data_IF_335105316586
#
_entry.id   IF_335105316586
#
_cell.length_a   1.000
_cell.length_b   1.000
_cell.length_c   1.000
_cell.angle_alpha   90.00
_cell.angle_beta   90.00
_cell.angle_gamma   90.00
#
_symmetry.space_group_name_H-M   'P 1'
#
loop_
_entity.id
_entity.type
_entity.pdbx_description
1 polymer ?
#
# COMPACT_ATOMS: atom_id res chain seq x y z
N UNK A 1 9.36 12.48 -38.31
CA UNK A 1 9.18 11.38 -38.33
C UNK A 1 8.02 11.18 -37.47
N UNK A 2 7.15 9.89 -37.61
CA UNK A 2 6.21 9.79 -37.14
C UNK A 2 6.94 9.75 -35.72
N UNK A 3 5.93 10.48 -34.47
CA UNK A 3 5.95 9.84 -33.10
C UNK A 3 6.08 8.07 -33.10
N UNK A 4 6.65 7.60 -32.21
CA UNK A 4 6.25 6.33 -32.15
C UNK A 4 5.41 6.61 -30.90
N UNK A 5 4.26 5.16 -30.73
CA UNK A 5 3.57 4.93 -29.82
C UNK A 5 3.86 5.72 -28.38
N UNK A 6 2.81 6.25 -27.68
CA UNK A 6 3.21 7.55 -26.46
C UNK A 6 3.36 6.38 -25.39
N UNK A 7 5.04 6.54 -25.01
CA UNK A 7 5.68 5.96 -24.19
C UNK A 7 4.92 6.36 -22.58
N UNK A 8 4.10 5.51 -21.84
CA UNK A 8 3.41 5.80 -20.67
C UNK A 8 4.72 6.54 -19.45
N UNK A 9 4.24 7.12 -18.91
CA UNK A 9 5.47 7.64 -17.66
C UNK A 9 4.85 7.19 -16.65
N UNK A 10 5.34 6.92 -16.06
CA UNK A 10 4.55 6.50 -14.34
C UNK A 10 5.98 7.10 -13.04
N UNK A 11 5.48 7.61 -12.43
CA UNK A 11 5.76 8.61 -11.23
C UNK A 11 5.78 8.01 -10.05
N UNK A 12 6.78 6.92 -9.36
CA UNK A 12 6.89 6.69 -8.04
C UNK A 12 7.04 7.03 -7.05
N UNK A 13 6.39 7.57 -6.37
CA UNK A 13 7.09 8.22 -4.90
C UNK A 13 7.20 7.85 -3.49
N UNK A 14 7.98 7.56 -2.72
CA UNK A 14 8.13 7.11 -1.58
C UNK A 14 8.19 8.32 -0.73
N UNK A 15 7.55 8.15 0.43
CA UNK A 15 7.55 9.04 1.75
C UNK A 15 8.15 8.88 2.54
N UNK A 16 8.58 7.18 2.69
CA UNK A 16 9.77 6.54 3.96
C UNK A 16 10.42 5.99 3.64
N UNK A 17 11.09 5.46 3.91
CA UNK A 17 12.34 4.11 4.06
C UNK A 17 12.21 2.98 2.68
N UNK A 18 13.35 3.40 1.70
CA UNK A 18 13.68 2.52 0.84
C UNK A 18 13.50 1.26 0.74
N UNK A 19 12.74 0.35 0.72
CA UNK A 19 12.48 -1.51 0.32
C UNK A 19 13.07 -1.48 -1.33
N UNK A 20 14.29 -1.65 -1.19
CA UNK A 20 14.92 -2.03 -2.80
C UNK A 20 13.84 -3.06 -3.45
N UNK A 21 13.23 -4.35 -3.01
CA UNK A 21 12.47 -5.40 -3.59
C UNK A 21 11.29 -4.40 -4.36
N UNK A 22 10.98 -3.93 -3.53
CA UNK A 22 9.20 -2.59 -4.16
C UNK A 22 10.05 -1.90 -5.56
N UNK A 23 10.61 -1.00 -4.87
CA UNK A 23 11.59 -0.85 -5.45
C UNK A 23 11.79 -0.99 -7.40
N UNK A 24 12.76 -2.23 -7.10
CA UNK A 24 12.61 -2.87 -8.34
C UNK A 24 11.77 -3.57 -9.01
N UNK A 25 11.02 -4.50 -8.25
CA UNK A 25 9.93 -4.63 -9.07
C UNK A 25 8.68 -3.94 -9.34
N UNK A 26 8.48 -2.59 -8.98
CA UNK A 26 7.68 -1.73 -9.88
C UNK A 26 8.28 -1.21 -10.93
N UNK A 27 9.52 -0.95 -11.18
CA UNK A 27 10.70 -0.32 -12.08
C UNK A 27 10.36 -0.74 -13.05
N UNK A 28 10.91 -2.80 -12.80
CA UNK A 28 10.61 -3.59 -13.32
C UNK A 28 9.23 -4.02 -14.23
N UNK A 29 8.17 -4.38 -13.59
CA UNK A 29 6.76 -4.26 -14.37
C UNK A 29 6.48 -3.18 -15.32
N UNK A 30 6.70 -1.59 -14.83
CA UNK A 30 6.91 -0.89 -15.78
C UNK A 30 7.38 -0.81 -16.70
N UNK A 31 8.67 -1.41 -17.14
CA UNK A 31 9.37 -1.60 -17.85
C UNK A 31 8.80 -2.70 -19.33
N UNK A 32 8.38 -3.70 -18.18
CA UNK A 32 7.91 -4.86 -19.53
C UNK A 32 6.60 -4.49 -19.83
N UNK A 33 6.10 -3.16 -19.25
CA UNK A 33 4.77 -2.54 -20.10
C UNK A 33 4.97 -1.53 -21.03
N UNK A 34 6.61 -1.59 -21.24
CA UNK A 34 6.68 -0.74 -22.36
C UNK A 34 6.46 0.77 -21.45
N UNK A 35 6.47 0.98 -20.54
CA UNK A 35 6.55 2.37 -19.71
C UNK A 35 7.38 3.11 -18.90
N UNK A 36 8.32 4.28 -19.06
CA UNK A 36 9.22 4.63 -18.43
C UNK A 36 8.75 4.73 -17.02
N UNK A 37 10.08 4.81 -15.75
CA UNK A 37 10.03 5.24 -14.79
C UNK A 37 10.66 6.23 -14.21
N UNK A 38 10.10 7.23 -13.36
CA UNK A 38 10.59 8.09 -12.42
C UNK A 38 10.44 7.40 -11.34
N UNK A 39 11.49 7.85 -10.49
CA UNK A 39 12.03 7.20 -8.92
C UNK A 39 12.09 8.70 -7.99
N UNK A 40 10.99 9.33 -7.04
CA UNK A 40 10.95 10.21 -6.60
C UNK A 40 11.26 9.47 -4.74
N UNK A 41 12.66 10.15 -4.06
CA UNK A 41 12.23 9.37 -2.81
C UNK A 41 12.18 11.39 -2.24
N UNK A 42 10.64 11.10 -1.47
CA UNK A 42 10.49 12.03 -0.86
C UNK A 42 10.98 12.48 0.56
N UNK A 43 11.97 13.25 1.00
CA UNK A 43 12.53 13.30 2.20
C UNK A 43 13.39 12.61 3.04
N UNK A 44 14.10 11.78 1.49
CA UNK A 44 15.22 11.72 1.51
C UNK A 44 16.21 12.34 0.86
N UNK A 45 16.77 12.96 1.27
CA UNK A 45 17.59 14.31 0.22
C UNK A 45 17.40 15.84 0.85
N UNK A 46 17.60 16.58 -0.91
CA UNK A 46 17.47 18.11 -0.66
C UNK A 46 16.04 18.25 -0.89
N UNK A 47 14.64 17.84 -1.18
CA UNK A 47 13.75 17.75 -1.39
C UNK A 47 12.74 17.52 -0.12
N UNK A 48 12.51 18.07 1.09
CA UNK A 48 11.02 18.00 1.90
C UNK A 48 10.43 18.33 1.66
N UNK A 49 9.04 17.96 1.67
CA UNK A 49 7.73 18.27 1.71
C UNK A 49 7.19 18.40 2.76
N UNK A 50 6.31 19.59 2.54
CA UNK A 50 5.62 20.03 3.97
C UNK A 50 4.62 19.28 3.85
N UNK A 51 3.81 18.30 4.67
CA UNK A 51 2.33 17.42 4.44
C UNK A 51 0.73 18.12 5.27
N UNK A 52 1.45 18.85 6.19
CA UNK A 52 0.25 19.86 7.27
C UNK A 52 -0.17 21.38 6.57
N UNK A 53 -1.56 20.77 6.57
CA UNK A 53 -2.66 22.26 5.96
C UNK A 53 -1.90 23.70 6.88
N UNK A 54 -2.43 24.31 6.61
CA UNK A 54 -1.94 25.85 7.04
C UNK A 54 -1.08 26.05 7.81
N UNK A 55 0.41 25.45 7.61
CA UNK A 55 1.54 25.78 8.43
C UNK A 55 1.95 26.81 7.44
N UNK A 56 2.94 27.93 8.34
CA UNK A 56 3.55 28.75 7.66
C UNK A 56 4.98 28.03 7.41
N UNK A 57 5.22 28.39 5.94
CA UNK A 57 6.17 27.78 5.51
C UNK A 57 7.68 28.57 5.85
N UNK A 58 7.53 28.71 6.98
CA UNK A 58 9.43 29.13 6.92
C UNK A 58 10.11 28.22 8.08
N UNK A 59 10.11 27.09 7.91
CA UNK A 59 10.70 25.98 8.39
C UNK A 59 11.70 25.29 7.27
N UNK A 60 12.31 24.69 7.40
CA UNK A 60 13.24 23.58 6.36
C UNK A 60 13.03 22.43 5.37
N UNK A 61 11.13 23.08 4.95
CA UNK A 61 10.57 21.92 3.93
C UNK A 61 10.19 23.37 2.83
N UNK A 62 11.09 23.27 1.81
CA UNK A 62 10.98 24.49 0.74
C UNK A 62 9.76 24.30 0.34
N UNK A 63 8.94 23.18 0.08
CA UNK A 63 7.26 23.14 -0.32
C UNK A 63 6.28 22.38 0.16
N UNK A 64 5.29 22.54 -0.49
CA UNK A 64 4.17 21.88 0.39
C UNK A 64 3.56 20.79 -0.69
N UNK A 65 3.20 20.09 -0.12
CA UNK A 65 2.69 18.90 -0.75
C UNK A 65 1.91 18.83 -1.44
N UNK A 66 0.74 19.85 -1.48
CA UNK A 66 -0.23 20.15 -2.36
C UNK A 66 0.33 21.44 -3.47
N UNK A 67 1.55 21.62 -3.64
CA UNK A 67 1.84 22.52 -4.81
C UNK A 67 2.55 21.36 -5.41
N UNK A 68 3.32 20.84 -4.79
CA UNK A 68 4.53 19.45 -5.62
C UNK A 68 3.63 18.54 -6.19
N UNK A 69 2.15 17.97 -6.07
CA UNK A 69 1.54 16.96 -6.38
C UNK A 69 0.91 17.39 -7.76
N UNK A 70 0.69 18.23 -7.94
CA UNK A 70 -0.39 19.31 -9.26
C UNK A 70 1.08 18.79 -10.28
N UNK A 71 2.08 19.61 -9.84
CA UNK A 71 3.50 19.75 -10.81
C UNK A 71 3.94 18.16 -11.29
N UNK A 72 4.03 17.54 -10.53
CA UNK A 72 4.32 16.02 -10.71
C UNK A 72 3.27 15.40 -11.41
N UNK A 73 1.95 15.59 -11.59
CA UNK A 73 1.20 15.33 -12.37
C UNK A 73 1.29 15.63 -13.96
N UNK A 74 1.60 16.74 -14.10
CA UNK A 74 2.31 17.25 -15.36
C UNK A 74 3.30 16.05 -15.93
N UNK A 75 4.54 15.89 -15.30
CA UNK A 75 5.11 14.95 -15.60
C UNK A 75 5.30 13.26 -15.65
N UNK A 76 3.94 12.89 -15.83
CA UNK A 76 3.46 11.65 -15.79
C UNK A 76 2.17 11.19 -16.27
N UNK A 77 2.15 9.57 -16.44
CA UNK A 77 0.38 9.39 -16.62
C UNK A 77 0.06 8.70 -15.86
N UNK A 78 0.20 7.87 -14.84
CA UNK A 78 0.51 6.88 -13.52
C UNK A 78 0.72 7.35 -12.64
N UNK A 79 0.32 7.77 -11.26
CA UNK A 79 1.52 7.96 -9.83
C UNK A 79 1.36 6.78 -9.24
N UNK A 80 2.16 5.92 -8.84
CA UNK A 80 2.33 5.34 -7.48
C UNK A 80 2.69 5.78 -6.42
N UNK A 81 1.84 5.40 -5.31
CA UNK A 81 2.51 5.87 -3.91
C UNK A 81 2.75 5.00 -3.10
N UNK A 82 3.60 5.32 -1.72
CA UNK A 82 3.85 4.04 -0.86
C UNK A 82 4.28 5.47 -0.08
N UNK A 83 3.58 5.30 1.23
CA UNK A 83 3.12 5.95 2.52
C UNK A 83 2.83 5.29 3.42
N UNK A 84 4.17 4.83 4.30
CA UNK A 84 3.64 4.05 5.21
C UNK A 84 3.38 5.03 6.78
N UNK A 85 2.69 4.35 7.66
CA UNK A 85 2.16 5.19 8.80
C UNK A 85 3.12 5.57 9.77
N UNK A 86 2.82 6.38 10.33
CA UNK A 86 3.77 7.68 11.21
C UNK A 86 3.55 6.89 12.35
N UNK A 87 2.83 6.74 12.96
CA UNK A 87 2.35 5.82 14.20
C UNK A 87 2.49 7.18 16.04
N UNK A 88 2.31 8.54 14.60
CA UNK A 88 1.96 9.96 15.55
C UNK A 88 0.67 10.05 15.83
N UNK A 89 -0.48 9.73 14.91
CA UNK A 89 -2.08 9.98 14.93
C UNK A 89 -2.56 8.86 14.01
N UNK A 90 -2.95 7.91 14.82
CA UNK A 90 -3.89 6.91 14.58
C UNK A 90 -5.02 7.39 13.43
N UNK A 91 -5.80 8.52 13.40
CA UNK A 91 -6.67 8.84 12.89
C UNK A 91 -5.84 9.28 11.35
N UNK A 92 -5.49 10.54 11.52
CA UNK A 92 -4.11 10.60 10.29
C UNK A 92 -3.83 9.31 9.31
N UNK A 93 -2.91 8.20 10.12
CA UNK A 93 -2.44 7.12 9.55
C UNK A 93 -4.04 6.16 8.94
N UNK A 94 -5.28 6.23 9.27
CA UNK A 94 -6.21 5.53 9.23
C UNK A 94 -7.15 6.38 8.43
N UNK A 95 -6.86 7.72 8.35
CA UNK A 95 -7.45 7.86 6.88
C UNK A 95 -6.27 8.82 5.70
N UNK A 96 -5.37 7.36 5.68
CA UNK A 96 -4.58 7.87 4.41
C UNK A 96 -3.88 8.91 4.30
N UNK A 97 -4.15 9.98 4.94
CA UNK A 97 -3.82 11.91 4.77
C UNK A 97 -3.01 12.09 3.55
N UNK A 98 -1.52 10.86 3.41
CA UNK A 98 -0.98 11.69 2.24
C UNK A 98 -1.37 10.75 1.17
N UNK A 99 -1.65 9.51 0.91
CA UNK A 99 -2.13 9.34 -0.60
C UNK A 99 -3.51 9.93 -1.05
N UNK A 100 -4.60 10.61 0.06
CA UNK A 100 -5.53 11.03 -0.16
C UNK A 100 -5.22 12.46 -0.48
N UNK A 101 -3.72 13.09 -0.41
CA UNK A 101 -3.73 14.25 -1.24
C UNK A 101 -2.83 13.97 -2.72
N UNK A 102 -2.31 13.11 -3.02
CA UNK A 102 -2.01 12.60 -4.17
C UNK A 102 -2.97 12.39 -5.06
N UNK A 103 -3.89 11.50 -4.54
CA UNK A 103 -5.63 11.27 -5.20
C UNK A 103 -6.17 12.74 -5.33
N UNK A 104 -6.19 13.76 -4.71
CA UNK A 104 -6.84 14.53 -4.80
C UNK A 104 -6.41 15.82 -6.13
N UNK A 105 -5.17 15.30 -5.55
CA UNK A 105 -4.37 16.71 -6.44
C UNK A 105 -3.27 16.75 -7.64
N UNK A 106 -3.10 15.40 -8.34
CA UNK A 106 -2.51 14.79 -8.99
C UNK A 106 -2.92 15.14 -10.47
N UNK A 107 -4.39 15.03 -10.37
CA UNK A 107 -5.14 14.94 -11.47
C UNK A 107 -4.57 13.92 -12.45
N UNK A 108 -4.29 12.85 -12.29
CA UNK A 108 -3.62 11.39 -12.57
C UNK A 108 -4.28 10.52 -11.79
N UNK A 109 -4.19 9.44 -12.54
CA UNK A 109 -4.50 8.31 -11.70
C UNK A 109 -3.34 7.79 -10.66
N UNK A 110 -4.07 7.55 -9.28
CA UNK A 110 -2.87 7.46 -8.40
C UNK A 110 -3.55 5.22 -8.00
N UNK A 111 -2.19 5.00 -7.47
CA UNK A 111 -2.07 3.51 -7.18
C UNK A 111 -1.34 3.68 -6.06
N UNK A 112 -2.16 3.26 -4.86
CA UNK A 112 -1.35 2.48 -3.16
C UNK A 112 -0.47 1.03 -4.09
N UNK A 113 0.87 1.27 -3.34
CA UNK A 113 1.74 0.88 -3.80
C UNK A 113 1.97 0.21 -2.08
N UNK A 114 1.88 0.86 -0.64
CA UNK A 114 2.18 0.79 0.34
C UNK A 114 1.37 1.38 1.06
N UNK A 115 0.47 1.67 1.89
CA UNK A 115 -0.44 2.91 2.76
C UNK A 115 -0.30 2.48 4.15
N UNK A 116 -0.57 3.58 5.01
CA UNK A 116 -0.92 3.05 6.36
C UNK A 116 -1.76 1.75 6.87
N UNK A 117 -2.74 1.52 6.04
CA UNK A 117 -3.55 0.44 6.39
C UNK A 117 -3.97 -0.11 5.29
N UNK A 118 -2.89 -0.29 3.57
CA UNK A 118 -3.35 -1.23 2.92
C UNK A 118 -2.28 -1.22 2.35
N UNK A 119 -1.80 -2.51 1.78
CA UNK A 119 -0.42 -2.93 0.77
C UNK A 119 -1.89 -3.80 0.02
N UNK A 120 -1.97 -3.18 -1.17
CA UNK A 120 -3.27 -4.02 -2.47
C UNK A 120 -1.75 -5.02 -3.18
N UNK A 121 -0.51 -4.45 -3.55
CA UNK A 121 -0.26 -4.89 -4.46
C UNK A 121 0.51 -6.80 -3.62
N UNK A 122 0.77 -6.57 -2.51
CA UNK A 122 1.68 -7.37 -2.01
C UNK A 122 0.03 -8.48 -1.76
N UNK A 123 -0.93 -8.01 -1.13
CA UNK A 123 -2.46 -9.17 -1.38
C UNK A 123 -2.69 -9.18 -2.29
N UNK A 124 -3.02 -8.85 -3.41
CA UNK A 124 -3.09 -9.52 -5.00
C UNK A 124 -2.16 -10.42 -5.79
N UNK A 125 -0.78 -10.16 -5.34
CA UNK A 125 0.26 -11.61 -5.69
C UNK A 125 0.02 -12.46 -4.53
N UNK A 126 -0.16 -12.32 -3.63
CA UNK A 126 -0.89 -13.57 -2.72
C UNK A 126 -2.12 -13.85 -2.75
N UNK A 127 -3.05 -14.07 -3.06
CA UNK A 127 -3.92 -14.22 -4.25
C UNK A 127 -4.00 -14.54 -5.68
N UNK A 128 -3.05 -14.17 -6.25
CA UNK A 128 -2.64 -14.67 -7.72
C UNK A 128 -1.70 -16.47 -7.27
N UNK A 129 -0.99 -15.91 -5.97
CA UNK A 129 0.32 -17.32 -5.84
C UNK A 129 -1.15 -18.30 -5.08
N UNK A 130 -2.09 -17.96 -4.44
CA UNK A 130 -2.89 -18.94 -3.99
C UNK A 130 -3.75 -19.78 -4.92
N UNK A 131 -4.45 -19.20 -6.03
CA UNK A 131 -4.67 -19.18 -7.21
C UNK A 131 -4.21 -20.62 -8.09
N UNK A 132 -2.74 -20.01 -8.22
CA UNK A 132 -1.59 -21.24 -8.54
C UNK A 132 -1.43 -22.57 -8.23
N UNK A 133 -1.43 -22.46 -6.95
CA UNK A 133 -1.46 -23.91 -5.69
C UNK A 133 -2.63 -24.37 -5.06
N UNK A 134 -3.98 -23.67 -5.42
CA UNK A 134 -5.01 -24.42 -4.23
C UNK A 134 -5.52 -25.56 -5.00
N UNK A 135 -5.39 -26.71 -4.32
CA UNK A 135 -6.09 -28.13 -4.55
C UNK A 135 -7.50 -28.27 -4.61
N UNK A 136 -8.58 -26.78 -4.33
CA UNK A 136 -9.69 -27.18 -4.37
C UNK A 136 -10.52 -25.57 -4.69
N UNK A 137 -11.63 -25.58 -5.30
CA UNK A 137 -12.02 -24.58 -5.80
C UNK A 137 -12.66 -23.74 -4.58
N UNK A 138 -12.80 -24.27 -3.65
CA UNK A 138 -12.89 -23.28 -2.40
C UNK A 138 -11.92 -23.37 -1.16
N UNK A 139 -10.94 -23.36 -1.49
CA UNK A 139 -9.54 -23.64 -0.10
C UNK A 139 -10.24 -23.06 1.07
N UNK A 140 -9.28 -23.49 2.17
CA UNK A 140 -9.27 -23.11 3.66
C UNK A 140 -8.24 -22.18 3.77
N UNK A 141 -8.16 -20.90 4.15
CA UNK A 141 -6.94 -19.87 4.39
C UNK A 141 -7.20 -19.78 5.74
N UNK A 142 -6.18 -19.61 6.29
CA UNK A 142 -5.42 -19.09 7.13
C UNK A 142 -4.56 -18.07 7.57
N UNK A 143 -5.12 -16.78 8.00
CA UNK A 143 -4.01 -16.06 8.09
C UNK A 143 -3.80 -15.86 9.70
N UNK A 144 -2.73 -15.92 10.04
CA UNK A 144 -2.05 -15.48 11.39
C UNK A 144 -0.95 -14.82 11.52
N UNK A 145 -0.83 -14.25 12.27
CA UNK A 145 0.51 -13.30 13.17
C UNK A 145 0.71 -13.44 14.46
N UNK A 146 1.81 -13.04 14.67
CA UNK A 146 2.94 -13.37 16.21
C UNK A 146 2.65 -11.73 17.13
N UNK A 147 2.58 -11.40 17.99
CA UNK A 147 3.47 -10.43 18.66
C UNK A 147 4.76 -10.31 17.88
N UNK A 148 5.10 -8.85 17.45
CA UNK A 148 6.87 -8.35 17.25
C UNK A 148 7.13 -7.14 18.12
N UNK A 149 8.13 -7.30 18.44
CA UNK A 149 8.59 -5.88 19.50
C UNK A 149 8.75 -4.42 19.07
N UNK A 150 8.43 -4.60 17.52
CA UNK A 150 8.16 -2.91 17.54
C UNK A 150 6.76 -3.00 16.94
N UNK A 151 6.25 -2.20 16.96
CA UNK A 151 4.96 -1.45 16.38
C UNK A 151 5.36 -1.70 14.73
N UNK A 152 3.89 -2.38 14.45
CA UNK A 152 4.21 -2.63 12.49
C UNK A 152 2.68 -2.14 12.18
N UNK A 153 2.89 -1.62 10.72
CA UNK A 153 1.59 -1.23 10.38
C UNK A 153 0.87 -2.37 9.98
N UNK A 154 -0.48 -2.50 9.94
CA UNK A 154 -1.93 -3.39 9.95
C UNK A 154 -1.85 -3.49 8.46
N UNK A 155 -1.39 -2.78 7.45
CA UNK A 155 -1.49 -2.60 5.93
C UNK A 155 -1.45 -4.14 5.30
N UNK A 156 -0.83 -4.78 5.55
CA UNK A 156 -0.39 -6.17 5.11
C UNK A 156 -1.64 -6.98 5.56
N UNK A 157 -1.97 -7.19 6.93
CA UNK A 157 -3.07 -8.38 7.06
C UNK A 157 -4.58 -7.67 7.02
N UNK A 158 -4.60 -6.17 7.06
CA UNK A 158 -5.97 -5.69 6.68
C UNK A 158 -6.32 -6.06 4.96
N UNK A 159 -5.07 -5.74 4.01
CA UNK A 159 -5.50 -5.81 2.45
C UNK A 159 -5.26 -7.30 2.59
N UNK A 160 -4.64 -8.21 2.73
CA UNK A 160 -4.81 -9.80 3.27
C UNK A 160 -6.62 -10.04 3.63
N UNK A 161 -6.97 -9.61 4.19
CA UNK A 161 -8.19 -9.73 4.92
C UNK A 161 -9.12 -9.29 3.94
N UNK A 162 -9.31 -7.70 3.20
CA UNK A 162 -10.23 -7.57 2.04
C UNK A 162 -9.94 -8.45 0.58
N UNK A 163 -8.81 -8.54 0.85
CA UNK A 163 -8.95 -9.76 -1.01
C UNK A 163 -9.43 -11.00 -0.33
N UNK A 164 -9.48 -11.90 0.75
CA UNK A 164 -9.72 -12.93 1.01
C UNK A 164 -11.25 -12.66 1.43
N UNK A 165 -11.96 -11.49 1.65
CA UNK A 165 -13.25 -11.78 1.69
C UNK A 165 -13.96 -11.43 0.64
N UNK A 166 -12.99 -10.95 -0.66
CA UNK A 166 -13.71 -11.18 -2.19
C UNK A 166 -13.99 -12.19 -2.63
N UNK A 167 -13.24 -12.93 -2.22
CA UNK A 167 -13.19 -14.31 -2.40
C UNK A 167 -14.57 -15.52 -1.81
N UNK A 168 -14.60 -16.45 -2.69
CA UNK A 168 -15.32 -17.63 -1.92
C UNK A 168 -14.96 -18.96 -0.94
N UNK A 169 -14.26 -18.25 -0.88
CA UNK A 169 -12.96 -19.29 0.02
C UNK A 169 -13.53 -18.98 1.64
N UNK A 170 -12.65 -20.46 2.39
CA UNK A 170 -13.41 -20.23 3.61
C UNK A 170 -12.12 -19.49 4.37
N UNK A 171 -12.59 -18.44 4.94
CA UNK A 171 -11.49 -17.44 5.34
C UNK A 171 -11.22 -17.40 7.17
N UNK A 172 -10.31 -17.91 7.76
CA UNK A 172 -10.27 -18.16 9.26
C UNK A 172 -8.99 -16.86 9.44
N UNK A 173 -9.60 -15.96 10.21
CA UNK A 173 -8.23 -15.33 10.84
C UNK A 173 -7.64 -15.34 12.33
N UNK A 174 -6.52 -15.84 12.88
CA UNK A 174 -6.27 -16.26 14.03
C UNK A 174 -5.20 -15.67 14.74
N UNK A 175 -4.80 -14.99 15.73
CA UNK A 175 -4.15 -13.84 16.41
C UNK A 175 -4.40 -14.12 18.06
N UNK A 176 -3.45 -13.50 18.86
CA UNK A 176 -4.00 -12.98 20.08
C UNK A 176 -4.60 -12.07 20.62
N UNK A 177 -5.72 -12.52 21.63
CA UNK A 177 -6.29 -11.46 22.11
C UNK A 177 -5.25 -10.02 22.02
N UNK A 178 -6.28 -9.21 21.77
CA UNK A 178 -5.44 -7.33 21.79
C UNK A 178 -4.84 -7.52 20.84
N UNK A 179 -4.30 -8.31 19.57
CA UNK A 179 -3.72 -8.07 18.37
C UNK A 179 -5.08 -7.68 17.37
N UNK A 180 -5.67 -7.52 17.36
CA UNK A 180 -7.40 -7.45 16.62
C UNK A 180 -7.61 -6.54 15.49
N UNK A 181 -7.39 -6.90 14.57
CA UNK A 181 -7.65 -6.04 12.80
C UNK A 181 -8.82 -5.03 13.30
N UNK A 182 -8.69 -3.98 12.60
CA UNK A 182 -9.85 -3.08 12.50
C UNK A 182 -11.32 -3.41 12.37
N UNK A 183 -12.69 -3.91 12.69
CA UNK A 183 -13.69 -4.47 12.19
C UNK A 183 -14.02 -4.55 10.81
N UNK A 184 -13.82 -3.11 10.07
CA UNK A 184 -13.94 -3.13 8.69
C UNK A 184 -12.86 -3.50 7.66
N UNK A 185 -11.94 -3.96 8.53
CA UNK A 185 -10.98 -4.89 7.65
C UNK A 185 -11.16 -6.64 7.72
N UNK A 186 -12.05 -7.07 8.93
CA UNK A 186 -12.44 -8.43 9.38
C UNK A 186 -13.35 -8.99 8.24
N UNK A 187 -14.05 -7.81 8.18
CA UNK A 187 -15.70 -8.37 7.14
C UNK A 187 -16.18 -9.59 7.88
N UNK A 188 -16.28 -10.53 7.17
CA UNK A 188 -16.88 -12.06 7.21
C UNK A 188 -15.91 -13.17 7.37
N UNK A 189 -14.51 -12.73 7.53
CA UNK A 189 -13.66 -13.76 8.29
C UNK A 189 -14.23 -14.34 9.33
N UNK A 190 -13.79 -15.38 9.80
CA UNK A 190 -13.99 -16.11 10.84
C UNK A 190 -12.82 -15.79 11.72
N UNK A 191 -13.17 -15.37 12.79
CA UNK A 191 -11.88 -14.96 13.83
C UNK A 191 -11.96 -16.06 14.97
N UNK A 192 -10.63 -16.88 14.68
CA UNK A 192 -10.46 -18.11 15.79
C UNK A 192 -8.72 -18.29 16.80
N UNK A 193 -8.88 -17.80 17.89
CA UNK A 193 -7.92 -17.63 18.91
C UNK A 193 -7.08 -18.52 19.47
N UNK A 194 -8.31 -20.04 19.33
CA UNK A 194 -7.55 -21.24 19.21
C UNK A 194 -6.52 -21.21 18.02
N UNK A 195 -5.27 -21.19 17.82
CA UNK A 195 -4.74 -21.29 16.45
C UNK A 195 -4.27 -23.35 15.89
N UNK A 196 -4.52 -23.84 16.59
CA UNK A 196 -4.55 -25.53 16.70
C UNK A 196 -6.15 -25.55 15.77
N UNK A 197 -7.08 -24.81 16.34
CA UNK A 197 -8.62 -25.09 15.42
C UNK A 197 -8.24 -24.76 14.42
N UNK A 198 -7.72 -23.15 14.29
CA UNK A 198 -7.68 -22.53 12.95
C UNK A 198 -6.85 -23.39 11.72
N UNK A 199 -5.67 -23.82 12.11
CA UNK A 199 -5.16 -24.77 11.11
C UNK A 199 -6.12 -26.36 10.82
N UNK A 200 -7.09 -26.70 11.59
CA UNK A 200 -7.94 -28.17 11.87
C UNK A 200 -8.12 -28.26 9.79
N UNK A 201 -8.03 -28.90 9.13
CA UNK A 201 -8.68 -29.20 8.06
C UNK A 201 -7.96 -27.68 6.72
N UNK A 202 -6.37 -27.81 6.64
CA UNK A 202 -6.06 -26.82 6.26
C UNK A 202 -5.07 -27.41 4.96
#
# INVERSE_FOLDING_TARGET
>A
RPLGPPTWQIIKVTTTGSKIRFRLSTQKAAMNLGMNTIVLDVNQGAWKLETERGVIMDGDKPEHLLEAVPVMGCYCDVIGVRSFARFENKEDDYNEKILSQFIEHSGRPVFSMEAATRHPLQSFADLITIEEYKKTARPKVVMTWAPHPKSLPQAVPNSFAEWMNATDYEFVITHPEGYELDPRFVGNAKVEYDQKKAFEEV
#
